data_IF_320258955395
#
_entry.id   IF_320258955395
#
_cell.length_a   1.000
_cell.length_b   1.000
_cell.length_c   1.000
_cell.angle_alpha   90.00
_cell.angle_beta   90.00
_cell.angle_gamma   90.00
#
_symmetry.space_group_name_H-M   'P 1'
#
loop_
_entity.id
_entity.type
_entity.pdbx_description
1 polymer ?
#
# COMPACT_ATOMS: atom_id res chain seq x y z
N UNK A 1 9.54 -23.13 -6.11
CA UNK A 1 8.25 -22.56 -4.51
C UNK A 1 8.85 -22.20 -3.31
N UNK A 2 9.53 -22.80 -2.75
CA UNK A 2 10.02 -22.25 -1.51
C UNK A 2 10.85 -20.86 -1.24
N UNK A 3 11.78 -20.97 -2.48
CA UNK A 3 12.58 -19.47 -2.51
C UNK A 3 12.09 -18.58 -3.14
N UNK A 4 11.05 -19.13 -4.13
CA UNK A 4 10.15 -18.08 -4.70
C UNK A 4 9.28 -17.36 -3.70
N UNK A 5 8.60 -17.74 -3.12
CA UNK A 5 8.28 -17.19 -1.54
C UNK A 5 9.16 -16.11 -0.84
N UNK A 6 10.52 -16.78 -0.35
CA UNK A 6 11.07 -15.88 0.48
C UNK A 6 11.79 -14.64 -0.29
N UNK A 7 11.88 -14.81 -1.76
CA UNK A 7 12.58 -13.42 -2.82
C UNK A 7 11.19 -12.76 -2.47
N UNK A 8 9.87 -12.91 -3.14
CA UNK A 8 9.07 -12.42 -2.52
C UNK A 8 8.86 -11.57 -1.50
N UNK A 9 8.58 -12.01 -0.67
CA UNK A 9 8.86 -11.55 0.84
C UNK A 9 10.05 -10.68 0.93
N UNK A 10 11.32 -10.73 0.70
CA UNK A 10 12.54 -9.82 0.29
C UNK A 10 11.96 -8.27 -0.48
N UNK A 11 11.30 -8.59 -1.90
CA UNK A 11 10.77 -7.35 -2.11
C UNK A 11 9.54 -6.67 -1.48
N UNK A 12 8.44 -7.53 -0.72
CA UNK A 12 8.02 -6.29 0.30
C UNK A 12 8.39 -5.83 1.15
N UNK A 13 9.80 -6.14 1.66
CA UNK A 13 10.23 -5.89 3.03
C UNK A 13 11.22 -4.15 1.83
N UNK A 14 11.61 -4.63 0.86
CA UNK A 14 12.15 -3.62 0.18
C UNK A 14 11.08 -2.58 0.02
N UNK A 15 10.05 -2.96 -0.58
CA UNK A 15 8.49 -2.17 -0.63
C UNK A 15 8.42 -1.55 0.90
N UNK A 16 8.65 -2.06 1.64
CA UNK A 16 7.98 -1.51 3.41
C UNK A 16 9.31 -0.24 3.84
N UNK A 17 10.29 -0.29 3.31
CA UNK A 17 10.86 0.51 3.27
C UNK A 17 10.46 1.92 2.70
N UNK A 18 9.72 1.84 1.87
CA UNK A 18 9.46 3.29 1.03
C UNK A 18 8.41 3.52 1.95
N UNK A 19 7.46 3.09 2.61
CA UNK A 19 5.58 3.31 2.74
C UNK A 19 6.40 4.34 3.44
N UNK A 20 6.76 4.73 4.62
CA UNK A 20 7.09 6.22 5.48
C UNK A 20 7.28 7.51 4.40
N UNK A 21 7.91 7.37 3.69
CA UNK A 21 8.33 7.95 2.94
C UNK A 21 7.18 8.66 1.78
N UNK A 22 6.26 7.03 1.47
CA UNK A 22 5.21 7.64 0.82
C UNK A 22 4.33 8.32 1.07
N UNK A 23 4.10 8.23 2.57
CA UNK A 23 3.11 8.45 3.55
C UNK A 23 3.36 10.04 4.09
N UNK A 24 4.85 9.98 4.05
CA UNK A 24 4.71 11.95 4.05
C UNK A 24 4.69 12.69 2.99
N UNK A 25 5.26 11.89 2.04
CA UNK A 25 4.53 13.03 0.99
C UNK A 25 3.24 13.07 0.25
N UNK A 26 2.63 11.98 0.57
CA UNK A 26 1.44 12.31 0.72
C UNK A 26 0.18 13.27 1.59
N UNK A 27 1.04 13.11 2.97
CA UNK A 27 0.99 14.67 4.02
C UNK A 27 1.37 15.95 3.09
N UNK A 28 2.05 15.77 2.84
CA UNK A 28 2.81 17.15 2.20
C UNK A 28 2.54 17.58 0.81
N UNK A 29 1.48 16.73 0.10
CA UNK A 29 0.97 17.12 -0.94
C UNK A 29 -0.13 18.35 -1.21
N UNK A 30 0.52 19.29 -2.15
CA UNK A 30 -0.45 20.33 -2.20
C UNK A 30 -2.09 19.90 -2.41
N UNK A 31 -3.25 20.59 -1.86
CA UNK A 31 -4.60 20.30 -1.63
C UNK A 31 -4.63 18.91 -0.79
N UNK A 32 -4.18 18.60 0.17
CA UNK A 32 -4.37 17.26 0.77
C UNK A 32 -4.95 17.86 2.34
N UNK A 33 -5.84 17.77 3.03
CA UNK A 33 -6.55 18.14 4.30
C UNK A 33 -5.26 17.33 5.27
N UNK A 34 -5.08 18.75 6.33
CA UNK A 34 -4.29 18.35 7.32
C UNK A 34 -4.63 17.32 8.28
N UNK A 35 -4.20 16.14 8.34
CA UNK A 35 -4.53 15.32 8.86
C UNK A 35 -3.62 14.97 10.44
N UNK A 36 -4.49 15.09 11.57
CA UNK A 36 -3.78 15.07 13.03
C UNK A 36 -2.85 13.83 13.05
N UNK A 37 -1.64 14.06 14.65
CA UNK A 37 -0.77 13.16 14.46
C UNK A 37 -1.77 12.18 15.73
N UNK A 38 -2.97 12.23 16.10
CA UNK A 38 -3.56 11.41 16.82
C UNK A 38 -4.91 10.77 15.55
N UNK A 39 -4.65 10.71 14.51
CA UNK A 39 -5.46 10.23 13.45
C UNK A 39 -5.18 8.42 13.64
N UNK A 40 -6.22 7.65 13.96
CA UNK A 40 -6.22 6.79 13.82
C UNK A 40 -6.90 6.27 12.04
N UNK A 41 -7.39 6.67 11.29
CA UNK A 41 -7.57 6.39 10.31
C UNK A 41 -6.77 5.75 9.05
N UNK A 42 -7.52 4.91 8.97
CA UNK A 42 -6.07 3.56 7.93
C UNK A 42 -6.61 3.93 6.26
N UNK A 43 -5.43 4.75 5.74
CA UNK A 43 -5.35 4.81 4.56
C UNK A 43 -4.85 4.34 3.54
N UNK A 44 -5.82 3.68 2.58
CA UNK A 44 -5.48 3.12 1.36
C UNK A 44 -3.84 2.73 0.81
N UNK A 45 -3.11 1.80 0.87
CA UNK A 45 -1.33 2.05 0.18
C UNK A 45 -1.84 1.33 -1.22
N UNK A 46 -1.48 2.00 -2.15
CA UNK A 46 -1.16 1.99 -3.41
C UNK A 46 -0.37 1.06 -3.92
N UNK A 47 0.06 0.32 -4.82
CA UNK A 47 1.03 -0.29 -5.10
C UNK A 47 1.18 -0.47 -6.84
N UNK A 48 2.37 0.31 -7.47
CA UNK A 48 2.33 0.02 -9.01
C UNK A 48 3.07 -0.77 -9.32
N UNK A 49 2.33 -1.62 -10.18
CA UNK A 49 3.22 -3.14 -10.66
C UNK A 49 4.06 -2.93 -11.37
N UNK A 50 4.08 -1.57 -12.54
CA UNK A 50 5.00 -1.40 -13.64
C UNK A 50 6.36 -0.56 -12.97
N UNK A 51 6.41 -0.33 -12.29
CA UNK A 51 7.53 0.71 -11.52
C UNK A 51 8.14 0.03 -10.14
N UNK A 52 7.19 -0.66 -9.43
CA UNK A 52 7.51 -1.40 -7.55
C UNK A 52 7.26 -0.19 -6.88
N UNK A 53 7.04 0.96 -7.15
CA UNK A 53 6.55 1.81 -6.38
C UNK A 53 5.29 1.93 -5.42
N UNK A 54 5.00 2.49 -3.82
CA UNK A 54 3.92 2.35 -3.44
C UNK A 54 3.82 4.06 -3.13
N UNK A 55 2.09 4.57 -3.06
CA UNK A 55 1.95 5.48 -2.64
C UNK A 55 0.50 5.52 -1.35
N UNK A 56 0.32 6.80 -1.14
CA UNK A 56 -0.61 6.90 -0.39
C UNK A 56 -1.69 8.18 -1.13
N UNK A 57 -3.02 7.97 -1.46
CA UNK A 57 -3.69 9.13 -1.36
C UNK A 57 -4.61 8.96 -0.17
N UNK A 58 -4.78 10.21 0.46
CA UNK A 58 -5.10 10.55 1.79
C UNK A 58 -6.84 10.96 1.72
N UNK A 59 -7.46 11.34 -0.05
CA UNK A 59 -8.74 11.29 0.28
C UNK A 59 -9.52 10.43 0.35
N UNK A 60 -8.69 9.03 0.21
CA UNK A 60 -9.10 7.13 0.34
C UNK A 60 -8.47 6.77 1.39
N UNK A 61 -9.58 6.94 2.36
CA UNK A 61 -9.65 5.98 3.76
C UNK A 61 -10.19 4.76 3.41
N UNK A 62 -9.93 4.03 3.92
CA UNK A 62 -10.28 2.18 3.81
C UNK A 62 -11.41 1.86 3.84
N UNK A 63 -12.58 3.04 4.45
CA UNK A 63 -14.06 2.75 4.29
C UNK A 63 -14.39 1.64 4.14
N UNK A 64 -15.33 1.21 3.22
CA UNK A 64 -15.02 -0.74 2.91
C UNK A 64 -14.01 -1.30 2.43
N UNK A 65 -13.44 -1.09 2.60
CA UNK A 65 -12.21 -2.31 2.22
C UNK A 65 -12.88 -3.01 0.73
N UNK A 66 -11.87 -2.53 -0.41
CA UNK A 66 -12.13 -2.99 -1.59
C UNK A 66 -13.48 -2.58 -2.37
N UNK A 67 -14.04 -1.36 -1.96
CA UNK A 67 -14.97 -0.67 -2.78
C UNK A 67 -14.85 -0.77 -4.22
N UNK A 68 -16.16 -0.44 -4.74
CA UNK A 68 -16.20 -0.45 -6.12
C UNK A 68 -15.53 0.67 -6.43
N UNK A 69 -15.86 1.33 -6.27
CA UNK A 69 -14.89 3.26 -6.52
C UNK A 69 -13.38 3.31 -6.13
N UNK A 70 -12.79 2.66 -5.30
CA UNK A 70 -11.46 2.05 -5.00
C UNK A 70 -10.90 1.10 -6.33
N UNK A 71 -12.06 0.34 -6.44
CA UNK A 71 -11.18 -0.56 -7.45
C UNK A 71 -11.54 -0.24 -8.97
N UNK A 72 -12.36 0.71 -9.01
CA UNK A 72 -12.62 1.57 -10.13
C UNK A 72 -11.30 2.71 -10.04
N UNK A 73 -10.70 3.19 -9.49
CA UNK A 73 -10.01 4.42 -8.95
C UNK A 73 -8.37 3.55 -9.56
N UNK A 74 -8.30 2.31 -8.85
CA UNK A 74 -7.38 1.57 -9.19
C UNK A 74 -7.30 0.62 -10.78
N UNK A 75 -8.18 0.52 -11.28
CA UNK A 75 -8.84 0.30 -12.62
C UNK A 75 -7.98 1.43 -13.49
N UNK A 76 -8.60 2.42 -13.29
CA UNK A 76 -8.24 3.70 -14.15
C UNK A 76 -6.57 4.23 -13.93
N UNK A 77 -5.80 3.84 -12.68
CA UNK A 77 -4.76 4.52 -12.41
C UNK A 77 -3.50 3.48 -12.70
N UNK A 78 -4.00 2.22 -13.03
CA UNK A 78 -3.04 0.73 -12.83
C UNK A 78 -2.38 1.18 -11.77
N UNK A 79 -2.59 1.01 -10.33
CA UNK A 79 -2.74 0.93 -9.21
C UNK A 79 -3.25 -0.30 -8.71
N UNK A 80 -2.58 -0.89 -7.62
CA UNK A 80 -3.33 -1.97 -6.60
C UNK A 80 -3.33 -1.78 -5.17
N UNK A 81 -4.31 -2.31 -4.52
CA UNK A 81 -4.48 -2.37 -3.27
C UNK A 81 -3.39 -2.93 -2.30
N UNK A 82 -2.72 -2.13 -1.68
CA UNK A 82 -1.44 -3.22 -0.88
C UNK A 82 -1.67 -3.30 0.50
N UNK A 83 -2.19 -2.62 0.85
CA UNK A 83 -2.77 -2.83 2.32
C UNK A 83 -3.53 -1.44 2.75
N UNK A 84 -4.32 -1.40 4.32
CA UNK A 84 -4.64 -0.18 4.61
C UNK A 84 -3.75 0.18 5.72
N UNK A 85 -3.27 1.44 5.90
CA UNK A 85 -2.34 1.52 7.05
C UNK A 85 -2.40 2.67 7.89
N UNK A 86 -2.55 3.03 9.42
CA UNK A 86 -3.02 4.01 10.11
C UNK A 86 -1.11 4.79 9.89
N UNK A 87 -1.45 6.02 10.33
CA UNK A 87 0.03 6.86 10.64
C UNK A 87 0.87 6.65 11.71
N UNK A 88 0.12 5.77 13.22
CA UNK A 88 0.55 5.10 13.89
C UNK A 88 1.45 3.63 13.43
N UNK A 89 0.50 2.84 12.74
CA UNK A 89 1.38 1.53 12.23
C UNK A 89 2.39 1.66 11.20
N UNK A 90 2.44 2.94 10.37
CA UNK A 90 3.55 3.18 9.31
C UNK A 90 4.96 3.90 10.25
N UNK A 91 4.42 4.20 11.55
CA UNK A 91 5.77 4.93 12.55
C UNK A 91 5.85 3.45 13.44
N UNK A 92 4.96 2.84 13.79
CA UNK A 92 5.60 1.77 14.65
C UNK A 92 5.94 0.70 14.43
N UNK A 93 5.44 -0.10 13.70
CA UNK A 93 5.62 -1.20 13.01
C UNK A 93 7.23 -1.32 12.26
N UNK A 94 7.80 -2.51 12.46
CA UNK A 94 8.94 -2.94 12.39
C UNK A 94 8.95 -3.15 10.76
N UNK A 95 10.51 -2.83 10.07
CA UNK A 95 10.24 -2.93 8.81
C UNK A 95 9.74 -4.30 8.31
N UNK A 96 9.70 -5.77 8.63
CA UNK A 96 9.69 -6.93 8.79
C UNK A 96 7.78 -7.16 9.03
N UNK A 97 7.51 -6.41 9.96
CA UNK A 97 5.98 -6.55 9.95
C UNK A 97 5.38 -5.78 8.99
N UNK A 98 5.50 -4.86 8.66
CA UNK A 98 5.10 -3.88 7.28
C UNK A 98 5.62 -4.98 6.57
N UNK A 99 6.78 -5.41 6.13
CA UNK A 99 6.72 -6.37 4.78
C UNK A 99 5.88 -7.51 4.60
N UNK A 100 5.63 -8.08 5.78
CA UNK A 100 4.80 -9.37 5.49
C UNK A 100 3.67 -9.31 5.54
N UNK A 101 3.06 -7.11 6.41
CA UNK A 101 1.06 -7.54 5.57
C UNK A 101 1.37 -6.91 4.07
N UNK A 102 2.06 -6.01 3.83
CA UNK A 102 1.95 -5.73 2.51
C UNK A 102 2.08 -7.22 1.36
N UNK A 103 3.32 -8.14 1.72
CA UNK A 103 3.07 -8.97 0.63
C UNK A 103 1.61 -10.04 1.41
N UNK A 104 1.05 -10.05 2.20
CA UNK A 104 -0.51 -10.97 2.22
C UNK A 104 -1.59 -9.95 1.87
N UNK A 105 -1.25 -8.60 1.61
CA UNK A 105 -2.24 -7.50 0.70
C UNK A 105 -1.77 -7.87 -0.44
N UNK A 106 -1.05 -8.06 -0.98
CA UNK A 106 -0.72 -7.95 -2.73
C UNK A 106 -1.00 -9.88 -2.66
N UNK A 107 -0.81 -10.48 -1.59
CA UNK A 107 -1.59 -12.40 -1.90
C UNK A 107 -2.66 -11.99 -2.37
N UNK A 108 -3.33 -11.24 -1.55
CA UNK A 108 -5.04 -11.35 -1.37
C UNK A 108 -5.39 -10.65 -2.80
N UNK A 109 -4.59 -9.94 -3.52
CA UNK A 109 -5.03 -8.99 -5.17
C UNK A 109 -4.98 -10.13 -5.84
N UNK A 110 -3.97 -11.36 -5.81
CA UNK A 110 -3.57 -12.22 -7.21
C UNK A 110 -2.89 -11.67 -7.61
N UNK A 111 -1.63 -11.32 -7.31
CA UNK A 111 -0.44 -10.72 -8.52
C UNK A 111 -0.47 -12.22 -9.98
N UNK A 112 -0.81 -12.93 -9.49
CA UNK A 112 -0.55 -14.17 -10.37
C UNK A 112 -1.85 -13.68 -11.89
N UNK A 113 -2.84 -12.71 -12.06
CA UNK A 113 -3.20 -12.03 -12.64
C UNK A 113 -2.54 -11.27 -13.49
N UNK A 114 -1.61 -10.47 -13.18
CA UNK A 114 -0.78 -9.43 -13.95
C UNK A 114 -0.10 -10.03 -14.76
N UNK A 115 0.40 -11.26 -15.18
CA UNK A 115 1.05 -12.02 -16.63
C UNK A 115 -0.21 -12.88 -17.33
N UNK A 116 -1.03 -10.99 -17.84
CA UNK A 116 -1.51 -11.87 -19.40
C UNK A 116 -1.21 -11.27 -20.43
N UNK A 117 -0.34 -12.18 -21.07
CA UNK A 117 -0.01 -11.83 -22.43
C UNK A 117 1.02 -11.06 -23.65
#
# INVERSE_FOLDING_TARGET
>A
MKKEVIDRQLECIAIAKTVPKAFDMALNRLGSERISSLDLTHYTLFFNPENGHVTFDLNWDQGEAYSNSELAYCQQTNLIVAGYYSQHEITTLSLWELGERIFDGLKTVDLDCLIVY
#
